data_IF_005384922197
#
_entry.id   IF_005384922197
#
_cell.length_a   1.000
_cell.length_b   1.000
_cell.length_c   1.000
_cell.angle_alpha   90.00
_cell.angle_beta   90.00
_cell.angle_gamma   90.00
#
_symmetry.space_group_name_H-M   'P 1'
#
loop_
_entity.id
_entity.type
_entity.pdbx_description
1 polymer ?
#
# COMPACT_ATOMS: atom_id res chain seq x y z
N UNK A 1 -7.41 10.46 -0.75
CA UNK A 1 -6.95 9.87 -1.51
C UNK A 1 -7.52 8.52 -1.78
N UNK A 2 -7.76 8.15 -2.92
CA UNK A 2 -7.93 6.45 -2.92
C UNK A 2 -7.81 5.90 -2.81
N UNK A 3 -7.44 4.74 -2.61
CA UNK A 3 -6.80 3.23 -2.01
C UNK A 3 -6.58 2.77 -3.79
N UNK A 4 -7.19 3.10 -4.95
CA UNK A 4 -6.75 2.75 -6.24
C UNK A 4 -5.64 3.31 -6.63
N UNK A 5 -5.28 4.58 -5.80
CA UNK A 5 -4.07 5.70 -6.60
C UNK A 5 -3.06 5.01 -5.26
N UNK A 6 -3.32 5.18 -4.21
CA UNK A 6 -2.02 4.49 -3.52
C UNK A 6 -1.96 3.08 -3.86
N UNK A 7 -2.28 2.53 -4.45
CA UNK A 7 -2.01 1.05 -4.81
C UNK A 7 -1.17 0.86 -6.02
N UNK A 8 -1.63 1.94 -6.84
CA UNK A 8 -1.23 2.12 -8.42
C UNK A 8 0.48 2.72 -8.51
N UNK A 9 0.68 3.34 -7.43
CA UNK A 9 2.40 4.63 -6.27
C UNK A 9 3.16 3.23 -6.15
N UNK A 10 2.94 2.23 -5.52
CA UNK A 10 3.22 1.42 -4.57
C UNK A 10 3.57 0.64 -5.83
N UNK A 11 2.58 0.06 -6.70
CA UNK A 11 2.99 -0.85 -7.81
C UNK A 11 4.06 -0.40 -9.19
N UNK A 12 3.75 0.92 -9.16
CA UNK A 12 4.94 1.69 -10.21
C UNK A 12 6.35 1.60 -9.40
N UNK A 13 6.62 1.52 -7.92
CA UNK A 13 7.71 1.79 -6.79
C UNK A 13 8.40 0.12 -6.68
N UNK A 14 7.92 -0.94 -7.46
CA UNK A 14 7.71 -2.13 -7.71
C UNK A 14 7.33 -3.12 -6.55
N UNK A 15 6.84 -2.53 -5.58
CA UNK A 15 5.72 -3.67 -4.90
C UNK A 15 4.69 -5.12 -5.48
N UNK A 16 4.62 -5.66 -4.87
CA UNK A 16 4.35 -6.53 -5.66
C UNK A 16 3.09 -7.06 -4.54
N UNK A 17 1.82 -7.06 -5.23
CA UNK A 17 0.79 -8.28 -4.17
C UNK A 17 1.18 -9.84 -3.94
N UNK A 18 0.91 -9.70 -2.56
CA UNK A 18 1.87 -11.55 -2.35
C UNK A 18 0.59 -12.07 -1.51
N UNK A 19 -0.40 -10.88 -0.74
CA UNK A 19 -1.89 -11.85 -0.38
C UNK A 19 -2.70 -10.68 -0.26
N UNK A 20 -3.51 -11.15 -0.37
CA UNK A 20 -4.76 -10.29 -0.26
C UNK A 20 -5.95 -11.56 0.85
N UNK A 21 -6.61 -11.03 1.95
CA UNK A 21 -7.24 -10.96 3.11
C UNK A 21 -9.00 -10.20 3.01
N UNK A 22 -9.45 -10.43 2.37
CA UNK A 22 -10.95 -9.80 1.85
C UNK A 22 -10.71 -8.36 1.46
N UNK A 23 -10.69 -7.27 2.17
CA UNK A 23 -10.52 -5.50 1.93
C UNK A 23 -9.33 -5.42 2.32
N UNK A 24 -8.10 -7.12 2.61
CA UNK A 24 -6.54 -6.19 3.15
C UNK A 24 -5.55 -6.86 1.80
N UNK A 25 -5.13 -5.84 1.21
CA UNK A 25 -4.14 -5.81 0.52
C UNK A 25 -2.68 -6.21 1.11
N UNK A 26 -1.73 -7.14 0.99
CA UNK A 26 -1.04 -7.01 1.38
C UNK A 26 0.56 -7.06 0.08
N UNK A 27 1.44 -6.10 0.16
CA UNK A 27 2.58 -5.67 -0.90
C UNK A 27 4.22 -5.94 -0.05
N UNK A 28 4.52 -6.70 -0.84
CA UNK A 28 6.28 -6.90 -0.59
C UNK A 28 6.95 -5.83 -1.31
N UNK A 29 8.12 -5.48 -0.88
CA UNK A 29 9.23 -5.30 -2.01
C UNK A 29 9.93 -6.52 -2.41
N UNK A 30 11.20 -6.64 -3.79
CA UNK A 30 11.78 -7.52 -3.32
C UNK A 30 13.03 -6.68 -3.04
N UNK A 31 13.40 -5.39 -2.70
CA UNK A 31 14.25 -5.02 -2.52
C UNK A 31 14.45 -4.39 -1.09
N UNK A 32 13.12 -3.92 -0.71
CA UNK A 32 12.92 -3.14 0.36
C UNK A 32 12.08 -4.31 1.75
N UNK A 33 12.57 -3.92 2.73
CA UNK A 33 12.01 -4.94 4.21
C UNK A 33 11.22 -4.02 4.38
N UNK A 34 10.03 -5.50 3.94
CA UNK A 34 8.81 -4.98 4.76
C UNK A 34 7.46 -5.30 4.17
N UNK A 35 6.51 -5.48 4.96
CA UNK A 35 5.31 -5.71 3.84
C UNK A 35 4.11 -4.51 4.20
N UNK A 36 3.46 -3.88 3.31
CA UNK A 36 2.48 -2.96 3.38
C UNK A 36 1.38 -3.53 2.77
N UNK A 37 0.76 -2.88 3.58
CA UNK A 37 -0.87 -3.65 3.60
C UNK A 37 -1.73 -2.23 3.38
N UNK A 38 -2.23 -2.55 2.32
CA UNK A 38 -3.61 -1.51 1.85
C UNK A 38 -4.29 -1.85 2.33
N UNK A 39 -5.72 -1.08 2.64
CA UNK A 39 -7.36 -1.03 2.75
C UNK A 39 -8.24 -1.21 1.45
N UNK A 40 -8.31 -1.87 0.31
CA UNK A 40 -9.08 -1.88 -0.82
C UNK A 40 -10.31 -2.80 -1.16
N UNK A 41 -11.35 -2.63 -1.44
CA UNK A 41 -11.75 -1.35 -2.11
C UNK A 41 -12.14 -0.30 -0.71
N UNK A 42 -11.57 1.17 -0.68
CA UNK A 42 -11.64 2.26 -0.09
C UNK A 42 -11.68 3.26 -0.80
N UNK A 43 -12.83 4.06 -0.84
CA UNK A 43 -12.87 5.51 -1.42
C UNK A 43 -12.14 6.50 -1.02
N UNK A 44 -12.33 6.78 0.32
CA UNK A 44 -11.23 7.51 0.83
C UNK A 44 -10.61 6.92 2.24
N UNK A 45 -8.99 7.05 2.23
CA UNK A 45 -8.24 6.36 2.84
C UNK A 45 -7.88 7.94 4.04
N UNK A 46 -7.86 7.67 5.41
CA UNK A 46 -7.76 9.33 6.69
C UNK A 46 -6.14 9.57 5.87
N UNK A 47 -5.68 10.35 5.89
CA UNK A 47 -4.58 10.63 5.89
C UNK A 47 -3.54 10.08 6.65
N UNK A 48 -3.64 10.02 7.62
CA UNK A 48 -2.83 9.21 8.73
C UNK A 48 -2.49 8.20 8.22
N UNK A 49 -3.32 7.06 7.65
CA UNK A 49 -3.25 6.07 6.88
C UNK A 49 -2.35 5.53 5.66
N UNK A 50 -2.92 6.91 4.92
CA UNK A 50 -2.10 7.12 3.94
C UNK A 50 -0.49 7.53 3.99
N UNK A 51 0.27 8.14 5.00
CA UNK A 51 1.01 8.65 5.50
C UNK A 51 1.44 7.38 6.19
N UNK A 52 1.14 6.67 6.99
CA UNK A 52 1.67 5.23 7.65
C UNK A 52 2.00 4.57 6.52
N UNK A 53 0.96 4.26 5.50
CA UNK A 53 1.87 3.79 4.29
C UNK A 53 2.68 3.98 3.63
N UNK A 54 3.14 5.01 3.13
CA UNK A 54 3.67 5.85 2.59
C UNK A 54 5.71 5.81 3.61
N UNK A 55 4.97 5.67 4.50
CA UNK A 55 6.27 5.56 5.66
C UNK A 55 6.88 4.39 5.66
N UNK A 56 5.98 3.58 5.50
CA UNK A 56 6.31 1.99 5.76
C UNK A 56 6.86 1.49 4.21
N UNK A 57 6.31 2.01 3.10
CA UNK A 57 6.93 1.88 1.44
C UNK A 57 8.15 2.11 1.63
N UNK A 58 8.45 3.42 2.42
CA UNK A 58 9.68 3.88 2.26
C UNK A 58 9.58 5.30 1.32
N UNK A 59 8.39 5.62 0.80
CA UNK A 59 8.59 6.59 0.20
C UNK A 59 8.27 7.79 0.75
N UNK A 60 8.52 8.18 2.07
CA UNK A 60 7.83 9.25 2.87
C UNK A 60 8.83 9.32 3.92
#
# INVERSE_FOLDING_TARGET
MHSRELTKMILDDGWILVRVKGSHHQYKHPTKSGLVTIPHPKKDLPKGTIKSILKQAGLE
#
